data_IF_139452012568
#
_entry.id   IF_139452012568
#
_cell.length_a   1.000
_cell.length_b   1.000
_cell.length_c   1.000
_cell.angle_alpha   90.00
_cell.angle_beta   90.00
_cell.angle_gamma   90.00
#
_symmetry.space_group_name_H-M   'P 1'
#
loop_
_entity.id
_entity.type
_entity.pdbx_description
1 polymer ?
#
# COMPACT_ATOMS: atom_id res chain seq x y z
N UNK A 1 -18.42 -4.42 -13.01
CA UNK A 1 -17.09 -3.46 -12.24
C UNK A 1 -17.11 -2.17 -12.27
N UNK A 2 -16.90 -1.17 -11.22
CA UNK A 2 -16.91 0.19 -11.26
C UNK A 2 -15.63 0.55 -12.06
N UNK A 3 -15.16 1.71 -13.00
CA UNK A 3 -14.29 2.59 -13.69
C UNK A 3 -13.21 2.41 -12.77
N UNK A 4 -13.70 3.12 -11.31
CA UNK A 4 -12.42 3.06 -10.54
C UNK A 4 -11.47 1.47 -10.08
N UNK A 5 -12.08 0.98 -9.99
CA UNK A 5 -11.44 -0.36 -9.46
C UNK A 5 -10.88 -1.05 -10.56
N UNK A 6 -10.88 -0.84 -11.71
CA UNK A 6 -10.06 -1.04 -13.20
C UNK A 6 -8.78 0.41 -12.90
N UNK A 7 -8.98 1.25 -12.69
CA UNK A 7 -7.65 2.37 -12.79
C UNK A 7 -7.21 1.92 -11.59
N UNK A 8 -7.59 1.54 -10.20
CA UNK A 8 -6.91 1.09 -9.25
C UNK A 8 -5.93 -0.17 -9.43
N UNK A 9 -6.48 -1.28 -10.39
CA UNK A 9 -5.57 -2.24 -10.58
C UNK A 9 -4.31 -2.11 -11.28
N UNK A 10 -4.89 -1.09 -12.08
CA UNK A 10 -3.37 -0.79 -13.37
C UNK A 10 -3.07 0.03 -12.95
N UNK A 11 -2.92 1.14 -11.87
CA UNK A 11 -2.12 1.88 -11.39
C UNK A 11 -1.18 0.59 -10.09
N UNK A 12 -1.59 -0.50 -9.44
CA UNK A 12 -1.16 -1.10 -8.73
C UNK A 12 -0.14 -1.92 -9.24
N UNK A 13 -0.44 -2.67 -10.39
CA UNK A 13 0.36 -3.23 -11.81
C UNK A 13 1.28 -2.43 -12.04
N UNK A 14 1.40 -1.77 -12.04
CA UNK A 14 2.68 -0.18 -12.47
C UNK A 14 3.63 0.08 -11.78
N UNK A 15 3.03 0.07 -10.52
CA UNK A 15 3.69 0.46 -9.05
C UNK A 15 4.98 -0.32 -9.04
N UNK A 16 4.02 -1.88 -8.92
CA UNK A 16 4.95 -3.22 -8.72
C UNK A 16 6.29 -3.37 -9.41
N UNK A 17 6.44 -2.40 -10.55
CA UNK A 17 8.01 -2.04 -11.81
C UNK A 17 9.06 -1.62 -10.52
N UNK A 18 8.30 -0.59 -10.00
CA UNK A 18 9.41 0.51 -9.02
C UNK A 18 9.34 -0.15 -7.61
N UNK A 19 8.58 -0.54 -6.72
CA UNK A 19 8.71 -1.17 -5.53
C UNK A 19 7.45 -2.18 -5.34
N UNK A 20 8.34 -3.52 -4.48
CA UNK A 20 7.30 -4.52 -4.22
C UNK A 20 6.72 -4.04 -3.35
N UNK A 21 5.73 -5.42 -2.94
CA UNK A 21 4.63 -5.32 -1.75
C UNK A 21 5.36 -4.74 -0.49
N UNK A 22 4.75 -3.73 0.16
CA UNK A 22 5.57 -3.59 1.29
C UNK A 22 4.45 -4.61 2.80
N UNK A 23 4.96 -5.62 3.38
CA UNK A 23 4.63 -6.58 4.48
C UNK A 23 2.99 -5.64 4.98
N UNK A 24 2.26 -7.23 4.94
CA UNK A 24 1.23 -6.84 5.93
C UNK A 24 1.56 -7.70 6.88
N UNK A 25 1.83 -7.54 8.58
CA UNK A 25 2.55 -7.72 9.40
C UNK A 25 1.50 -8.00 10.62
N UNK A 26 1.29 -9.24 11.02
CA UNK A 26 0.30 -9.17 12.13
C UNK A 26 1.13 -8.70 13.77
N UNK A 27 0.18 -7.67 14.83
CA UNK A 27 1.24 -6.87 15.63
C UNK A 27 0.25 -7.71 16.92
N UNK A 28 1.06 -8.76 17.48
CA UNK A 28 0.88 -9.47 18.43
C UNK A 28 1.00 -8.76 19.80
N UNK A 29 1.56 -7.17 20.27
CA UNK A 29 1.22 -6.29 20.78
C UNK A 29 -0.30 -6.34 20.93
N UNK A 30 -0.68 -5.01 20.12
CA UNK A 30 -1.72 -4.92 19.72
C UNK A 30 -2.90 -5.64 20.03
N UNK A 31 -2.41 -6.76 19.45
CA UNK A 31 -3.72 -7.72 19.35
C UNK A 31 -4.72 -8.27 20.13
N UNK A 32 -3.07 -8.51 21.17
CA UNK A 32 -3.11 -8.95 22.34
C UNK A 32 -3.97 -7.68 23.24
N UNK A 33 -3.58 -6.57 23.23
CA UNK A 33 -4.08 -5.43 23.92
C UNK A 33 -6.33 -5.20 23.55
N UNK A 34 -6.08 -5.46 22.67
CA UNK A 34 -7.61 -5.10 22.10
C UNK A 34 -8.10 -6.40 21.64
N UNK A 35 -7.81 -7.18 22.53
CA UNK A 35 -8.60 -8.77 21.75
C UNK A 35 -9.21 -8.98 20.32
N UNK A 36 -8.08 -8.56 19.66
CA UNK A 36 -8.59 -8.29 18.18
C UNK A 36 -7.38 -8.66 17.43
N UNK A 37 -7.55 -9.14 15.64
CA UNK A 37 -6.84 -9.17 14.94
C UNK A 37 -5.83 -8.02 14.30
N UNK A 38 -4.84 -7.34 14.76
CA UNK A 38 -4.28 -5.91 14.45
C UNK A 38 -3.30 -6.28 13.13
N UNK A 39 -3.38 -5.64 12.13
CA UNK A 39 -2.48 -6.22 10.93
C UNK A 39 -1.88 -4.58 11.11
N UNK A 40 -0.73 -4.49 10.33
CA UNK A 40 0.02 -3.34 10.00
C UNK A 40 0.51 -3.68 8.68
N UNK A 41 0.01 -2.67 8.14
CA UNK A 41 0.59 -2.34 6.45
C UNK A 41 1.71 -1.81 6.90
N UNK A 42 2.85 -2.45 6.32
CA UNK A 42 4.19 -1.23 6.40
C UNK A 42 4.42 -0.46 5.29
N UNK A 43 3.80 0.39 5.01
CA UNK A 43 4.20 1.42 4.06
C UNK A 43 5.17 2.42 4.47
N UNK A 44 5.62 2.33 5.74
CA UNK A 44 6.64 3.01 5.96
C UNK A 44 8.13 2.06 5.94
N UNK A 45 8.17 0.87 5.29
CA UNK A 45 8.91 0.61 4.57
C UNK A 45 9.48 1.49 3.19
N UNK A 46 8.19 1.87 2.54
CA UNK A 46 8.64 2.47 0.88
C UNK A 46 10.10 3.75 1.00
N UNK A 47 10.27 3.91 0.23
CA UNK A 47 11.66 4.76 -0.21
C UNK A 47 11.26 6.24 0.34
N UNK A 48 10.14 6.52 0.35
CA UNK A 48 9.81 8.12 1.20
C UNK A 48 9.41 7.96 2.71
N UNK A 49 9.36 6.26 3.38
CA UNK A 49 8.60 6.63 4.38
C UNK A 49 7.07 6.30 4.53
N UNK A 50 6.54 6.30 3.93
CA UNK A 50 4.83 6.46 3.56
C UNK A 50 4.59 6.26 2.46
N UNK A 51 3.07 6.29 1.79
CA UNK A 51 2.22 5.61 0.81
C UNK A 51 2.33 7.03 -0.33
N UNK A 52 2.89 7.85 -0.01
CA UNK A 52 2.30 9.72 -1.18
C UNK A 52 3.37 9.37 -2.16
N UNK A 53 4.20 8.17 -2.63
CA UNK A 53 4.75 8.20 -3.06
C UNK A 53 4.31 7.73 -4.59
N UNK A 54 3.39 6.24 -3.87
CA UNK A 54 2.51 5.48 -4.86
C UNK A 54 1.35 6.65 -5.77
N UNK A 55 0.35 7.51 -4.84
CA UNK A 55 0.02 8.68 -5.81
C UNK A 55 0.70 9.78 -6.55
N UNK A 56 1.45 10.10 -6.12
CA UNK A 56 2.58 10.83 -7.04
C UNK A 56 3.17 10.23 -8.35
N UNK A 57 3.48 9.03 -8.69
CA UNK A 57 3.75 8.38 -9.11
C UNK A 57 2.93 7.95 -10.00
N UNK A 58 1.25 7.52 -9.75
CA UNK A 58 0.45 7.37 -10.44
C UNK A 58 0.12 8.75 -11.51
N UNK A 59 0.00 9.42 -10.51
CA UNK A 59 0.08 11.00 -11.46
C UNK A 59 0.79 11.31 -12.43
N UNK A 60 2.25 11.58 -12.21
CA UNK A 60 3.07 11.60 -13.13
C UNK A 60 2.86 10.71 -14.49
N UNK A 61 2.84 9.23 -14.30
CA UNK A 61 2.89 8.72 -15.90
C UNK A 61 1.79 9.17 -16.55
N UNK A 62 0.63 9.17 -15.66
CA UNK A 62 -0.66 10.18 -16.96
C UNK A 62 -0.27 11.40 -17.60
N UNK A 63 0.83 12.19 -17.51
CA UNK A 63 1.22 13.10 -18.08
C UNK A 63 2.14 12.61 -19.30
#
# INVERSE_FOLDING_TARGET
MTQFSTAARQATAALRELFPETPLQRNDFLSARYDAEIWLKREDLSPVRSYKLRGAFNAMRKV
#
